data_IF_926288925358
#
_entry.id   IF_926288925358
#
_cell.length_a   1.000
_cell.length_b   1.000
_cell.length_c   1.000
_cell.angle_alpha   90.00
_cell.angle_beta   90.00
_cell.angle_gamma   90.00
#
_symmetry.space_group_name_H-M   'P 1'
#
loop_
_entity.id
_entity.type
_entity.pdbx_description
1 polymer ?
#
# COMPACT_ATOMS: atom_id res chain seq x y z
N UNK A 1 -7.48 22.71 31.75
CA UNK A 1 -6.54 22.67 30.63
C UNK A 1 -5.35 22.58 31.41
N UNK A 2 -4.61 21.86 30.53
CA UNK A 2 -3.07 21.33 30.97
C UNK A 2 -2.07 21.79 29.66
N UNK A 3 -0.93 22.49 30.01
CA UNK A 3 -0.04 22.18 28.56
C UNK A 3 1.13 21.28 29.07
N UNK A 4 1.78 20.59 28.25
CA UNK A 4 3.14 19.71 28.73
C UNK A 4 4.17 20.69 27.42
N UNK A 5 5.21 20.84 28.01
CA UNK A 5 6.36 21.52 27.23
C UNK A 5 6.83 20.31 26.32
N UNK A 6 6.95 19.03 26.29
CA UNK A 6 6.69 17.51 25.89
C UNK A 6 5.95 16.87 25.55
N UNK A 7 4.85 16.55 24.75
CA UNK A 7 3.65 16.02 24.31
C UNK A 7 3.49 14.12 24.58
N UNK A 8 3.05 14.17 25.84
CA UNK A 8 3.37 12.51 26.47
C UNK A 8 3.86 12.21 26.91
N UNK A 9 5.02 13.15 27.67
CA UNK A 9 5.93 12.93 28.39
C UNK A 9 5.79 13.99 29.86
N UNK A 10 5.30 13.44 31.01
CA UNK A 10 4.73 14.04 32.22
C UNK A 10 5.98 14.33 33.26
N UNK A 11 7.51 13.29 32.93
CA UNK A 11 8.19 14.40 33.43
C UNK A 11 8.76 15.58 32.52
N UNK A 12 8.46 15.98 31.74
CA UNK A 12 8.26 17.75 31.21
C UNK A 12 7.46 18.58 31.56
N UNK A 13 7.81 19.83 31.55
CA UNK A 13 7.27 20.91 32.35
C UNK A 13 5.45 21.32 31.85
N UNK A 14 4.65 20.66 33.18
CA UNK A 14 3.03 20.23 32.85
C UNK A 14 3.16 22.06 34.13
N UNK A 15 2.43 22.23 33.07
CA UNK A 15 1.42 24.04 33.68
C UNK A 15 0.05 23.73 33.33
N UNK A 16 -0.57 24.02 34.25
CA UNK A 16 -2.35 24.18 34.77
C UNK A 16 -2.56 25.94 34.00
N UNK A 17 -2.82 25.74 33.24
CA UNK A 17 -3.68 27.17 32.46
C UNK A 17 -4.91 27.41 33.15
N UNK A 18 -5.86 27.02 33.02
CA UNK A 18 -7.25 26.71 33.25
C UNK A 18 -8.07 25.94 33.39
N UNK A 19 -9.32 26.33 34.02
CA UNK A 19 -10.03 25.73 34.59
C UNK A 19 -11.70 25.92 33.53
N UNK A 20 -12.47 24.87 32.84
CA UNK A 20 -13.71 25.13 32.66
C UNK A 20 -14.41 24.61 33.67
N UNK A 21 -15.62 25.71 34.40
CA UNK A 21 -16.32 25.67 35.23
C UNK A 21 -17.78 24.88 34.68
N UNK A 22 -18.13 23.76 35.18
CA UNK A 22 -19.63 23.00 35.08
C UNK A 22 -20.14 22.85 35.85
N UNK A 23 -20.22 23.62 36.82
CA UNK A 23 -21.03 23.11 37.93
C UNK A 23 -22.38 23.57 38.10
N UNK A 24 -22.87 24.41 36.96
CA UNK A 24 -24.24 24.70 36.50
C UNK A 24 -24.59 23.48 35.48
N UNK A 25 -24.17 23.20 35.31
CA UNK A 25 -24.41 22.09 34.28
C UNK A 25 -24.89 20.27 35.03
N UNK A 26 -23.81 19.99 35.98
CA UNK A 26 -23.75 18.61 36.79
C UNK A 26 -22.25 18.85 37.80
N UNK A 27 -22.78 18.58 38.72
CA UNK A 27 -21.79 18.78 40.22
C UNK A 27 -20.82 17.12 40.40
N UNK A 28 -21.53 16.20 39.38
CA UNK A 28 -20.22 15.13 38.96
C UNK A 28 -20.03 14.88 37.91
N UNK A 29 -19.32 15.80 37.34
CA UNK A 29 -18.38 14.78 35.71
C UNK A 29 -17.56 13.87 36.07
N UNK A 30 -17.79 12.93 34.94
CA UNK A 30 -16.82 12.17 35.06
C UNK A 30 -15.65 11.55 34.03
N UNK A 31 -15.93 12.14 32.59
CA UNK A 31 -15.51 12.11 31.85
C UNK A 31 -15.28 13.34 31.02
N UNK A 32 -14.19 13.05 29.85
CA UNK A 32 -13.84 14.15 29.42
C UNK A 32 -13.55 14.08 27.48
N UNK A 33 -14.06 14.15 26.40
CA UNK A 33 -13.61 13.79 25.25
C UNK A 33 -13.54 15.75 24.14
N UNK A 34 -12.94 14.97 23.26
CA UNK A 34 -12.59 16.29 21.91
C UNK A 34 -13.32 15.55 20.91
N UNK A 35 -14.08 16.24 19.62
CA UNK A 35 -14.08 15.71 18.28
C UNK A 35 -12.46 15.83 17.67
N UNK A 36 -12.19 15.06 16.70
CA UNK A 36 -11.37 14.69 15.70
C UNK A 36 -10.27 15.72 15.45
N UNK A 37 -10.79 17.40 15.37
CA UNK A 37 -10.34 18.31 15.34
C UNK A 37 -10.15 19.37 16.45
N UNK A 38 -10.80 18.84 17.86
CA UNK A 38 -10.67 19.53 18.90
C UNK A 38 -11.07 20.75 18.82
N UNK A 39 -12.11 21.18 18.18
CA UNK A 39 -13.27 22.57 18.15
C UNK A 39 -14.25 22.16 18.73
N UNK A 40 -14.71 20.94 19.14
CA UNK A 40 -15.52 20.04 20.22
C UNK A 40 -15.00 19.83 21.32
N UNK A 41 -15.29 20.23 22.90
CA UNK A 41 -15.09 19.79 23.92
C UNK A 41 -16.50 18.74 24.71
N UNK A 42 -16.57 18.08 25.35
CA UNK A 42 -17.53 16.95 25.60
C UNK A 42 -17.49 16.38 26.94
N UNK A 43 -18.10 16.98 27.64
CA UNK A 43 -18.30 16.92 29.49
C UNK A 43 -19.62 15.81 29.53
N UNK A 44 -18.93 14.58 30.16
CA UNK A 44 -20.12 13.70 30.66
C UNK A 44 -20.51 13.78 32.22
N UNK A 45 -21.73 14.31 32.30
CA UNK A 45 -22.49 14.24 34.07
C UNK A 45 -23.28 13.09 34.00
N UNK A 46 -22.52 12.61 35.58
CA UNK A 46 -23.55 11.42 36.34
C UNK A 46 -24.26 11.94 36.77
N UNK A 47 -24.82 13.20 37.65
CA UNK A 47 -25.71 13.66 38.39
C UNK A 47 -27.15 14.25 37.26
N UNK A 48 -26.52 14.19 36.61
CA UNK A 48 -27.90 14.44 35.44
C UNK A 48 -27.65 13.69 34.37
N UNK A 49 -27.04 12.49 33.91
CA UNK A 49 -26.88 11.28 33.20
C UNK A 49 -26.91 11.85 31.53
N UNK A 50 -25.98 13.10 31.54
CA UNK A 50 -26.12 14.03 30.36
C UNK A 50 -24.68 14.24 30.09
N UNK A 51 -24.45 14.23 28.09
CA UNK A 51 -22.99 15.09 27.38
C UNK A 51 -23.96 15.99 27.55
N UNK A 52 -22.69 17.17 27.77
CA UNK A 52 -22.66 18.43 27.81
C UNK A 52 -21.60 18.94 26.46
N UNK A 53 -21.82 19.48 25.68
CA UNK A 53 -20.86 19.82 24.58
C UNK A 53 -20.72 21.42 24.11
N UNK A 54 -19.39 22.13 24.09
CA UNK A 54 -18.91 23.37 24.00
C UNK A 54 -18.38 23.45 23.00
N UNK A 55 -18.10 24.66 21.55
CA UNK A 55 -17.61 24.92 20.99
C UNK A 55 -16.42 25.84 21.48
N UNK A 56 -15.64 25.58 20.56
CA UNK A 56 -14.35 25.91 21.20
C UNK A 56 -13.47 26.86 20.14
N UNK A 57 -12.91 28.24 20.39
CA UNK A 57 -12.63 29.49 19.10
C UNK A 57 -11.14 28.40 18.23
N UNK A 58 -10.42 27.77 19.02
CA UNK A 58 -9.24 27.26 18.31
C UNK A 58 -8.88 25.94 18.76
N UNK A 59 -8.57 25.59 18.81
CA UNK A 59 -8.52 23.75 18.59
C UNK A 59 -7.72 23.38 20.66
N UNK A 60 -8.54 22.41 21.36
CA UNK A 60 -8.07 21.87 22.54
C UNK A 60 -8.03 23.21 23.54
N UNK A 61 -8.05 24.56 23.16
CA UNK A 61 -7.95 25.86 23.86
C UNK A 61 -9.09 26.21 24.64
N UNK A 62 -9.43 26.11 25.62
CA UNK A 62 -10.41 26.77 26.60
C UNK A 62 -10.37 28.17 27.07
N UNK A 63 -9.58 28.83 26.28
CA UNK A 63 -9.82 30.06 26.28
C UNK A 63 -11.09 30.96 26.06
N UNK A 64 -11.36 31.78 26.51
CA UNK A 64 -12.80 32.25 26.42
C UNK A 64 -13.82 31.53 26.31
N UNK A 65 -14.06 30.31 26.70
CA UNK A 65 -15.07 29.28 26.47
C UNK A 65 -16.00 30.11 27.92
N UNK A 66 -17.23 30.52 27.41
CA UNK A 66 -18.30 30.54 28.56
C UNK A 66 -19.13 29.72 28.52
N UNK A 67 -18.96 29.10 29.83
CA UNK A 67 -19.52 27.77 29.83
C UNK A 67 -21.42 28.00 29.83
N UNK A 68 -21.81 29.04 29.45
CA UNK A 68 -23.56 29.34 29.09
C UNK A 68 -23.14 29.78 27.20
N UNK A 69 -22.63 30.41 26.76
CA UNK A 69 -22.84 31.19 26.15
C UNK A 69 -22.11 29.92 24.28
N UNK A 70 -21.22 29.37 25.26
CA UNK A 70 -20.49 28.11 23.94
C UNK A 70 -21.32 27.19 24.31
N UNK A 71 -22.61 26.71 25.22
CA UNK A 71 -22.54 25.50 25.04
C UNK A 71 -23.57 25.29 24.04
N UNK A 72 -23.30 24.30 22.80
CA UNK A 72 -24.10 23.94 22.11
C UNK A 72 -25.07 22.96 21.65
N UNK A 73 -24.57 22.27 23.16
CA UNK A 73 -26.12 20.90 22.65
C UNK A 73 -25.99 20.11 24.31
N UNK A 74 -26.91 19.85 25.06
CA UNK A 74 -27.03 18.88 26.13
C UNK A 74 -27.86 17.50 25.63
N UNK A 75 -26.74 16.14 26.31
CA UNK A 75 -27.83 15.13 25.32
C UNK A 75 -27.83 14.45 26.78
N UNK A 76 -28.66 13.86 26.70
CA UNK A 76 -29.53 12.59 28.33
C UNK A 76 -28.75 11.26 27.76
N UNK A 77 -27.95 10.82 28.20
CA UNK A 77 -27.63 9.56 27.99
C UNK A 77 -28.18 7.99 28.86
N UNK A 78 -28.77 8.48 29.78
CA UNK A 78 -29.37 7.60 30.57
C UNK A 78 -28.43 6.61 31.90
N UNK A 79 -28.63 6.58 33.09
CA UNK A 79 -28.44 6.84 34.57
C UNK A 79 -26.96 6.28 34.80
N UNK A 80 -26.25 6.54 35.54
CA UNK A 80 -24.86 6.14 36.31
C UNK A 80 -23.56 6.02 34.95
N UNK A 81 -23.79 7.06 33.75
CA UNK A 81 -22.15 6.83 33.35
C UNK A 81 -20.95 7.09 33.89
N UNK A 82 -19.97 6.54 33.21
CA UNK A 82 -18.52 6.32 33.65
C UNK A 82 -17.28 7.37 32.83
N UNK A 83 -17.71 6.36 31.12
CA UNK A 83 -16.41 6.96 30.38
C UNK A 83 -17.38 7.21 29.27
N UNK A 84 -17.11 8.03 28.29
CA UNK A 84 -17.65 8.61 27.17
C UNK A 84 -16.20 8.42 26.33
N UNK A 85 -16.67 8.04 24.90
CA UNK A 85 -15.72 7.18 23.75
C UNK A 85 -16.23 7.81 22.28
N UNK A 86 -15.53 8.53 21.33
CA UNK A 86 -15.86 8.15 20.04
C UNK A 86 -14.82 6.99 19.53
N UNK A 87 -15.54 6.74 18.55
CA UNK A 87 -14.25 6.27 17.32
C UNK A 87 -13.85 7.06 16.36
N UNK A 88 -12.71 7.27 15.87
CA UNK A 88 -11.67 8.20 14.92
C UNK A 88 -12.06 9.39 13.71
N UNK A 89 -13.63 8.76 13.54
CA UNK A 89 -14.82 9.41 12.43
C UNK A 89 -15.55 9.84 13.07
N UNK A 90 -16.15 9.85 14.38
CA UNK A 90 -17.20 10.13 15.12
C UNK A 90 -18.54 9.45 14.81
N UNK A 91 -18.83 8.54 13.95
CA UNK A 91 -19.53 7.93 13.40
C UNK A 91 -20.00 7.01 14.37
N UNK A 92 -19.65 6.67 15.58
CA UNK A 92 -19.95 5.79 16.75
C UNK A 92 -19.48 6.55 17.85
N UNK A 93 -20.51 6.26 19.30
CA UNK A 93 -20.20 7.21 20.62
C UNK A 93 -20.59 5.73 21.61
N UNK A 94 -19.53 5.18 22.52
CA UNK A 94 -19.58 4.68 23.26
C UNK A 94 -19.84 5.00 25.01
N UNK A 95 -20.47 5.02 25.63
CA UNK A 95 -20.88 4.85 26.88
C UNK A 95 -20.59 3.88 27.69
N UNK A 96 -19.96 3.46 29.33
CA UNK A 96 -19.64 3.04 30.40
C UNK A 96 -20.38 3.14 31.18
N UNK A 97 -21.26 1.79 31.78
CA UNK A 97 -22.35 2.36 32.54
C UNK A 97 -22.03 1.61 33.48
N UNK A 98 -21.23 2.40 35.15
CA UNK A 98 -21.19 1.78 35.80
C UNK A 98 -22.36 0.18 36.90
N UNK A 99 -23.73 0.63 37.27
CA UNK A 99 -24.24 -0.03 37.77
C UNK A 99 -24.99 -0.89 36.70
N UNK A 100 -25.12 -1.03 35.39
CA UNK A 100 -25.34 -2.07 34.72
C UNK A 100 -24.25 -3.04 33.95
N UNK A 101 -23.16 -2.87 34.47
CA UNK A 101 -22.01 -3.04 34.04
C UNK A 101 -21.88 -3.21 32.12
N UNK A 102 -22.40 -2.27 31.49
CA UNK A 102 -22.40 -2.48 29.91
C UNK A 102 -21.51 -1.63 29.29
N UNK A 103 -21.10 -1.66 28.42
CA UNK A 103 -20.54 -0.69 27.03
C UNK A 103 -21.93 -0.62 26.22
N UNK A 104 -22.31 0.48 26.20
CA UNK A 104 -23.85 1.48 25.19
C UNK A 104 -22.87 1.96 24.14
N UNK A 105 -22.61 1.60 22.87
CA UNK A 105 -22.04 1.37 21.58
C UNK A 105 -23.34 2.16 21.28
N UNK A 106 -23.80 3.85 20.31
CA UNK A 106 -24.25 4.23 20.10
C UNK A 106 -24.11 4.68 18.52
N UNK A 107 -24.63 4.79 17.67
CA UNK A 107 -24.58 4.78 16.32
C UNK A 107 -24.77 6.42 16.00
N UNK A 108 -24.10 7.29 15.18
CA UNK A 108 -24.50 9.08 15.39
C UNK A 108 -24.81 8.92 13.62
N UNK A 109 -26.06 9.56 13.67
CA UNK A 109 -26.20 9.91 11.95
C UNK A 109 -25.32 11.03 11.72
N UNK A 110 -25.15 12.27 12.95
CA UNK A 110 -24.23 12.87 12.23
C UNK A 110 -22.79 12.93 12.96
N UNK A 111 -21.72 12.76 12.87
CA UNK A 111 -20.35 12.94 13.25
C UNK A 111 -19.91 13.83 14.31
N UNK A 112 -19.39 12.66 15.58
CA UNK A 112 -19.77 13.69 17.06
C UNK A 112 -20.88 14.62 17.69
N UNK A 113 -21.76 14.34 16.73
CA UNK A 113 -23.61 15.00 17.17
C UNK A 113 -24.04 13.71 18.81
N UNK A 114 -23.72 13.55 19.57
CA UNK A 114 -24.73 12.52 20.74
C UNK A 114 -25.91 12.92 20.42
N UNK A 115 -26.46 14.32 20.08
CA UNK A 115 -28.01 14.51 19.47
C UNK A 115 -28.62 13.47 18.86
N UNK A 116 -27.65 12.87 17.62
CA UNK A 116 -28.53 12.01 16.30
C UNK A 116 -27.77 10.44 16.87
N UNK A 117 -27.79 10.11 18.13
CA UNK A 117 -27.54 8.76 18.27
C UNK A 117 -28.86 7.88 17.83
N UNK A 118 -28.45 6.28 17.69
CA UNK A 118 -29.72 5.54 17.35
C UNK A 118 -29.95 5.24 18.68
N UNK A 119 -30.58 3.97 18.54
CA UNK A 119 -30.50 2.60 20.21
C UNK A 119 -29.35 2.15 20.16
N UNK A 120 -28.86 1.90 20.96
CA UNK A 120 -27.63 1.30 21.61
C UNK A 120 -27.59 -0.02 21.17
N UNK A 121 -26.19 -0.74 21.16
CA UNK A 121 -25.81 -1.98 20.80
C UNK A 121 -25.35 -2.52 22.14
N UNK A 122 -25.50 -3.21 22.86
CA UNK A 122 -24.54 -3.19 24.30
C UNK A 122 -23.87 -4.56 24.34
N UNK A 123 -22.39 -4.12 25.23
CA UNK A 123 -21.92 -5.18 25.61
C UNK A 123 -21.24 -5.51 27.25
N UNK A 124 -21.66 -6.41 27.45
CA UNK A 124 -21.67 -7.29 29.01
C UNK A 124 -20.65 -7.10 29.33
N UNK A 125 -19.69 -6.27 30.03
CA UNK A 125 -18.60 -6.39 31.08
C UNK A 125 -18.23 -6.71 32.13
N UNK A 126 -19.27 -7.35 32.34
CA UNK A 126 -19.45 -7.86 34.05
C UNK A 126 -18.09 -9.18 34.16
N UNK A 127 -17.31 -9.38 33.83
CA UNK A 127 -15.78 -10.08 33.45
C UNK A 127 -15.14 -9.04 34.05
N UNK A 128 -14.91 -8.08 34.05
CA UNK A 128 -14.23 -6.83 34.46
C UNK A 128 -15.19 -6.81 35.86
N UNK A 129 -14.06 -5.98 36.59
CA UNK A 129 -14.97 -6.26 38.35
C UNK A 129 -16.19 -5.21 38.74
N UNK A 130 -16.59 -4.90 39.86
CA UNK A 130 -17.94 -4.42 39.67
C UNK A 130 -17.82 -3.03 40.31
N UNK A 131 -16.95 -2.11 40.37
CA UNK A 131 -16.68 -0.60 40.47
C UNK A 131 -16.14 -0.10 39.27
N UNK A 132 -16.47 -0.07 38.03
CA UNK A 132 -15.96 0.49 36.50
C UNK A 132 -15.75 1.89 36.68
N UNK A 133 -14.80 2.46 35.92
CA UNK A 133 -14.50 3.92 36.23
C UNK A 133 -14.20 4.46 34.67
N UNK A 134 -13.04 3.69 34.10
CA UNK A 134 -12.43 4.33 32.66
C UNK A 134 -13.05 3.00 31.32
N UNK A 135 -12.74 3.44 30.28
CA UNK A 135 -12.80 2.85 29.26
C UNK A 135 -11.47 3.42 28.39
N UNK A 136 -10.76 2.49 27.58
CA UNK A 136 -10.40 3.05 26.47
C UNK A 136 -10.33 2.02 25.20
N UNK A 137 -9.72 2.16 23.90
CA UNK A 137 -9.83 1.78 23.02
C UNK A 137 -8.46 1.90 21.82
N UNK A 138 -7.64 0.52 21.29
CA UNK A 138 -6.75 0.62 20.47
C UNK A 138 -7.18 1.69 19.35
N UNK A 139 -6.45 2.16 18.63
CA UNK A 139 -6.11 3.72 17.74
C UNK A 139 -7.22 2.54 16.63
N UNK A 140 -7.46 1.42 15.92
CA UNK A 140 -7.86 0.68 15.37
C UNK A 140 -9.61 0.19 16.00
N UNK A 141 -9.34 -0.06 16.99
CA UNK A 141 -10.47 -0.39 17.91
C UNK A 141 -11.03 -1.46 17.97
N UNK A 142 -9.91 -2.94 18.35
CA UNK A 142 -10.10 -4.27 17.96
C UNK A 142 -9.57 -4.43 19.40
N UNK A 143 -8.99 -3.76 20.30
CA UNK A 143 -8.98 -3.84 21.37
C UNK A 143 -10.01 -2.88 22.37
N UNK A 144 -10.12 -3.55 23.25
CA UNK A 144 -11.09 -1.81 24.46
C UNK A 144 -11.02 -2.62 25.88
N UNK A 145 -10.18 -1.51 26.66
CA UNK A 145 -9.76 -1.90 27.87
C UNK A 145 -10.79 -1.12 28.74
N UNK A 146 -11.43 -1.58 30.11
CA UNK A 146 -12.21 -1.57 31.40
C UNK A 146 -11.19 -0.94 32.40
N UNK A 147 -11.26 0.18 33.35
CA UNK A 147 -10.74 0.28 34.40
C UNK A 147 -11.63 -0.33 35.49
N UNK A 148 -11.04 -1.03 36.67
CA UNK A 148 -11.84 -1.52 37.37
C UNK A 148 -11.42 -1.01 38.69
N UNK A 149 -12.44 -0.77 39.70
CA UNK A 149 -11.31 -0.49 40.85
C UNK A 149 -11.87 -0.32 41.97
N UNK A 150 -12.81 -2.06 42.73
CA UNK A 150 -12.40 -2.94 43.79
C UNK A 150 -11.51 -4.31 43.50
N UNK A 151 -10.66 -4.13 42.20
CA UNK A 151 -10.02 -5.34 42.23
C UNK A 151 -8.76 -4.24 41.51
N UNK A 152 -8.72 -2.66 41.17
CA UNK A 152 -7.52 -2.15 40.75
C UNK A 152 -6.90 -2.63 39.23
N UNK A 153 -7.81 -3.29 38.71
CA UNK A 153 -7.16 -3.82 37.73
C UNK A 153 -7.95 -2.97 36.14
N UNK A 154 -6.53 -3.34 35.31
CA UNK A 154 -6.87 -2.86 33.77
C UNK A 154 -7.59 -4.14 32.63
N UNK A 155 -9.10 -4.41 32.66
CA UNK A 155 -9.48 -5.53 31.30
C UNK A 155 -9.45 -5.18 30.19
N UNK A 156 -8.94 -6.06 29.58
CA UNK A 156 -8.80 -6.24 27.86
C UNK A 156 -9.69 -6.99 27.83
N UNK A 157 -10.39 -6.48 26.60
CA UNK A 157 -11.46 -7.55 25.93
C UNK A 157 -10.97 -7.40 24.28
N UNK A 158 -10.99 -8.49 22.97
CA UNK A 158 -10.50 -8.20 21.84
C UNK A 158 -11.82 -8.33 21.11
N UNK A 159 -12.02 -7.22 19.82
CA UNK A 159 -13.20 -7.00 19.34
C UNK A 159 -12.73 -7.17 17.80
N UNK A 160 -13.51 -8.27 17.27
CA UNK A 160 -13.29 -8.70 16.13
C UNK A 160 -13.63 -8.15 15.05
N UNK A 161 -14.35 -7.35 14.87
CA UNK A 161 -14.54 -5.66 13.81
C UNK A 161 -14.29 -4.60 15.02
N UNK A 162 -12.93 -3.60 14.18
CA UNK A 162 -12.85 -2.42 14.99
C UNK A 162 -13.89 -1.71 15.40
N UNK A 163 -14.23 -1.37 16.74
CA UNK A 163 -15.13 -0.55 17.13
C UNK A 163 -16.63 -0.69 17.10
N UNK A 164 -17.05 -2.08 17.51
CA UNK A 164 -18.14 -3.05 16.99
C UNK A 164 -18.18 -3.78 18.47
N UNK A 165 -19.38 -3.40 19.30
CA UNK A 165 -18.83 -4.15 20.87
C UNK A 165 -19.48 -5.16 21.03
N UNK A 166 -20.22 -5.27 19.88
CA UNK A 166 -21.07 -6.71 19.75
C UNK A 166 -20.20 -8.02 19.36
N UNK A 167 -18.97 -7.30 18.91
CA UNK A 167 -17.80 -8.39 18.56
C UNK A 167 -16.82 -8.55 19.81
N UNK A 168 -17.05 -8.17 20.80
CA UNK A 168 -16.19 -8.15 21.83
C UNK A 168 -15.92 -9.60 22.72
N UNK A 169 -14.63 -10.21 22.95
CA UNK A 169 -14.09 -10.94 24.00
C UNK A 169 -13.49 -11.08 24.69
N UNK A 170 -13.72 -11.37 26.18
CA UNK A 170 -12.74 -11.10 27.12
C UNK A 170 -11.68 -11.55 27.24
N UNK A 171 -10.39 -11.02 27.49
CA UNK A 171 -8.91 -11.42 27.42
C UNK A 171 -8.21 -11.83 28.66
N UNK A 172 -8.65 -10.70 29.57
CA UNK A 172 -7.72 -11.06 30.84
C UNK A 172 -7.69 -9.55 31.28
N UNK A 173 -6.85 -9.83 32.25
CA UNK A 173 -6.54 -7.90 33.03
C UNK A 173 -5.62 -8.10 33.44
N UNK A 174 -4.70 -6.60 33.80
CA UNK A 174 -3.38 -6.44 33.80
C UNK A 174 -3.21 -6.00 35.47
N UNK A 175 -3.04 -6.56 36.61
CA UNK A 175 -3.13 -5.71 37.75
C UNK A 175 -2.46 -5.02 37.68
N UNK A 176 -2.82 -3.26 37.92
CA UNK A 176 -1.72 -2.37 38.41
C UNK A 176 -1.27 -2.43 39.59
N UNK A 177 -0.29 -3.11 40.38
CA UNK A 177 0.72 -3.17 41.42
C UNK A 177 1.31 -2.67 41.41
N UNK A 178 1.87 -1.74 42.75
CA UNK A 178 2.41 -0.99 42.95
C UNK A 178 2.95 -1.54 44.73
N UNK A 179 3.82 -2.55 44.75
CA UNK A 179 3.93 -3.60 46.26
C UNK A 179 3.86 -2.33 47.27
N UNK A 180 3.33 -2.46 48.10
CA UNK A 180 2.65 -1.86 49.25
C UNK A 180 1.83 -0.67 49.52
N UNK A 181 1.63 -0.05 48.19
CA UNK A 181 0.82 1.19 47.97
C UNK A 181 -0.55 0.46 48.45
N UNK A 182 -1.83 1.46 48.84
CA UNK A 182 -3.10 1.40 48.62
C UNK A 182 -3.12 1.85 47.23
N UNK A 183 -4.39 1.35 46.58
CA UNK A 183 -4.97 2.09 44.83
C UNK A 183 -6.33 2.43 45.04
N UNK A 184 -6.46 2.90 43.63
CA UNK A 184 -7.84 3.71 43.96
C UNK A 184 -8.10 4.03 41.83
N UNK A 185 -8.10 3.06 41.21
CA UNK A 185 -7.39 3.55 39.68
C UNK A 185 -9.01 3.95 39.16
N UNK A 186 -8.59 5.42 38.72
CA UNK A 186 -10.04 5.92 37.97
C UNK A 186 -10.11 6.19 36.79
N UNK A 187 -9.01 5.96 35.55
CA UNK A 187 -8.81 6.43 34.49
C UNK A 187 -8.00 6.12 33.39
N UNK A 188 -7.79 5.28 32.34
CA UNK A 188 -6.70 5.34 31.87
C UNK A 188 -6.77 5.85 30.18
N UNK A 189 -5.36 6.29 29.53
CA UNK A 189 -5.31 6.96 28.19
C UNK A 189 -3.75 5.90 27.91
N UNK A 190 -4.04 6.62 26.55
CA UNK A 190 -2.60 6.37 25.67
C UNK A 190 -2.04 7.54 25.05
N UNK A 191 -0.70 7.47 24.49
CA UNK A 191 -0.40 8.66 23.79
C UNK A 191 -1.22 8.05 21.98
N UNK A 192 -0.59 8.79 21.65
CA UNK A 192 -0.96 8.66 20.00
C UNK A 192 -0.71 8.07 19.10
N UNK A 193 0.72 7.10 19.19
CA UNK A 193 0.92 5.14 18.71
C UNK A 193 0.71 4.39 19.71
N UNK A 194 0.00 4.18 21.25
CA UNK A 194 -0.03 3.22 21.58
C UNK A 194 1.07 2.38 22.39
N UNK A 195 2.58 3.36 21.95
CA UNK A 195 4.00 2.67 22.86
C UNK A 195 4.12 2.94 24.29
N UNK A 196 3.11 4.17 24.81
CA UNK A 196 2.24 4.44 26.55
C UNK A 196 0.81 4.56 26.88
N UNK A 197 1.16 3.53 27.79
CA UNK A 197 -0.47 4.04 28.51
C UNK A 197 0.05 4.73 29.89
N UNK A 198 -1.28 5.74 30.25
CA UNK A 198 -0.84 6.87 31.71
C UNK A 198 -2.56 6.00 32.01
N UNK A 199 -2.01 5.40 33.89
CA UNK A 199 -3.28 5.95 34.42
C UNK A 199 -3.50 6.75 35.85
N UNK A 200 -4.43 6.85 36.14
CA UNK A 200 -4.77 7.75 37.42
C UNK A 200 -5.37 7.27 38.51
N UNK A 201 -4.51 7.85 40.32
CA UNK A 201 -5.07 7.17 41.14
C UNK A 201 -5.76 8.00 41.95
N UNK A 202 -6.70 7.66 42.37
CA UNK A 202 -7.71 8.56 43.78
C UNK A 202 -6.99 8.68 44.64
N UNK A 203 -6.17 7.37 45.12
CA UNK A 203 -5.74 7.30 46.74
C UNK A 203 -4.30 7.93 46.67
N UNK A 204 -3.46 8.15 45.80
CA UNK A 204 -1.96 7.84 45.67
C UNK A 204 -2.04 9.89 44.64
N UNK A 205 -3.16 9.87 44.65
CA UNK A 205 -3.46 11.28 43.52
C UNK A 205 -2.38 11.75 42.72
N UNK A 206 -1.74 10.73 41.56
CA UNK A 206 -0.99 11.36 41.10
C UNK A 206 -1.39 10.56 39.03
N UNK A 207 -0.71 10.51 38.36
CA UNK A 207 -0.74 10.13 36.89
C UNK A 207 0.55 8.85 36.86
N UNK A 208 -0.11 7.93 36.91
CA UNK A 208 1.40 6.75 36.80
C UNK A 208 1.44 6.70 35.01
N UNK A 209 2.85 6.62 34.27
CA UNK A 209 3.37 6.17 33.27
C UNK A 209 3.83 4.96 32.76
N UNK A 210 3.26 4.33 31.57
CA UNK A 210 3.93 3.03 31.19
C UNK A 210 4.54 2.61 30.18
N UNK A 211 5.89 2.54 29.63
CA UNK A 211 6.28 2.06 28.45
C UNK A 211 5.53 0.72 28.65
N UNK A 212 4.73 0.50 26.90
CA UNK A 212 4.42 -1.15 26.82
C UNK A 212 5.62 -1.64 25.63
N UNK A 213 5.56 -3.20 25.50
CA UNK A 213 6.38 -3.95 25.20
C UNK A 213 6.15 -3.90 23.39
N UNK A 214 4.92 -3.48 23.12
CA UNK A 214 3.86 -3.35 22.42
C UNK A 214 2.83 -2.72 22.09
N UNK A 215 2.59 -2.17 20.89
CA UNK A 215 1.67 -0.87 20.69
C UNK A 215 0.23 -1.71 21.36
N UNK A 216 -0.58 -0.99 22.60
CA UNK A 216 -1.87 -0.96 22.80
C UNK A 216 -1.67 -2.82 23.66
N UNK A 217 -1.06 -3.28 24.05
CA UNK A 217 -0.16 -4.53 24.16
C UNK A 217 -0.54 -4.19 25.68
N UNK A 218 -1.87 -3.98 26.64
CA UNK A 218 -1.83 -4.57 28.54
C UNK A 218 -2.08 -5.39 29.14
N UNK A 219 -2.36 -6.49 27.95
CA UNK A 219 -2.96 -7.82 28.81
C UNK A 219 -2.56 -9.15 27.64
N UNK A 220 -2.22 -8.41 26.30
CA UNK A 220 -1.89 -8.95 25.13
C UNK A 220 -1.58 -8.22 23.98
N UNK A 221 -0.10 -8.68 23.27
CA UNK A 221 0.16 -8.01 21.90
C UNK A 221 -0.72 -7.83 21.12
N UNK A 222 -0.72 -7.20 20.12
CA UNK A 222 -1.23 -7.55 18.98
C UNK A 222 -1.18 -7.98 18.42
N UNK A 223 -1.67 -9.48 17.37
CA UNK A 223 -0.58 -10.06 16.19
C UNK A 223 -0.87 -9.38 15.04
N UNK A 224 0.31 -8.50 14.36
CA UNK A 224 0.38 -7.92 12.82
C UNK A 224 -0.06 -8.69 11.87
N UNK A 225 0.33 -9.93 12.40
CA UNK A 225 -0.01 -10.92 11.39
C UNK A 225 -1.87 -10.72 10.74
N UNK A 226 -2.50 -10.53 11.85
CA UNK A 226 -3.72 -10.59 11.76
C UNK A 226 -5.01 -9.26 11.36
N UNK A 227 -4.26 -8.01 11.15
CA UNK A 227 -4.59 -7.07 10.13
C UNK A 227 -4.22 -7.26 9.30
N UNK A 228 -4.73 -6.64 8.33
CA UNK A 228 -4.42 -6.74 6.73
C UNK A 228 -4.16 -5.63 6.55
N UNK A 229 -3.90 -4.26 6.87
CA UNK A 229 -3.31 -2.99 6.64
C UNK A 229 -1.89 -2.99 7.15
N UNK A 230 -1.79 -3.76 8.55
CA UNK A 230 -0.21 -3.74 9.22
C UNK A 230 0.32 -5.33 8.20
N UNK A 231 -0.24 -6.04 7.75
CA UNK A 231 -0.02 -7.10 6.56
C UNK A 231 0.55 -6.20 5.45
N UNK A 232 -0.41 -5.09 4.89
CA UNK A 232 0.02 -5.19 3.55
C UNK A 232 1.45 -3.60 3.40
N UNK A 233 1.12 -2.81 4.54
CA UNK A 233 2.08 -2.08 5.22
C UNK A 233 3.98 -3.11 5.24
N UNK A 234 3.88 -4.34 5.81
CA UNK A 234 4.68 -4.79 5.84
C UNK A 234 5.38 -5.55 4.31
N UNK A 235 4.34 -5.88 3.78
CA UNK A 235 4.11 -6.23 2.32
C UNK A 235 5.03 -5.50 1.37
N UNK A 236 4.41 -4.22 1.69
CA UNK A 236 5.38 -2.96 0.64
C UNK A 236 6.57 -2.51 0.95
N UNK A 237 6.80 -2.11 2.28
CA UNK A 237 8.24 -2.47 2.56
C UNK A 237 8.85 -3.01 2.18
N UNK A 238 8.72 -4.30 2.76
CA UNK A 238 9.32 -5.69 2.22
C UNK A 238 9.95 -5.86 0.41
N UNK A 239 8.49 -5.31 -0.53
CA UNK A 239 8.79 -5.54 -1.87
C UNK A 239 9.78 -4.29 -1.98
N UNK A 240 9.30 -2.53 -1.80
CA UNK A 240 10.33 -1.77 -1.42
C UNK A 240 12.05 -2.28 -1.50
N UNK A 241 12.32 -2.36 -0.35
CA UNK A 241 13.57 -3.17 -0.09
C UNK A 241 13.88 -4.18 -1.13
N UNK A 242 13.22 -4.97 -1.54
CA UNK A 242 13.33 -5.68 -2.70
C UNK A 242 13.55 -5.13 -3.48
N UNK A 243 12.70 -4.61 -4.14
CA UNK A 243 13.40 -3.50 -5.27
C UNK A 243 14.47 -2.80 -5.48
N UNK A 244 14.94 -2.39 -4.42
CA UNK A 244 15.76 -1.79 -4.25
C UNK A 244 17.25 -2.26 -4.22
N UNK A 245 17.25 -3.77 -3.76
CA UNK A 245 18.77 -4.42 -3.67
C UNK A 245 18.56 -5.08 -5.18
N UNK A 246 17.57 -5.14 -5.92
CA UNK A 246 17.41 -5.52 -7.23
C UNK A 246 18.39 -4.85 -8.31
N UNK A 247 17.60 -3.48 -8.15
CA UNK A 247 18.24 -2.52 -8.88
C UNK A 247 19.77 -1.81 -8.22
N UNK A 248 20.06 -1.97 -7.09
CA UNK A 248 21.63 -1.68 -7.21
C UNK A 248 22.24 -2.79 -7.06
N UNK A 249 21.89 -4.25 -6.69
CA UNK A 249 22.87 -5.28 -7.07
C UNK A 249 23.06 -5.68 -7.95
N UNK A 250 21.91 -6.31 -8.80
CA UNK A 250 22.27 -6.49 -9.98
C UNK A 250 22.30 -6.02 -11.31
N UNK A 251 22.91 -4.79 -11.41
CA UNK A 251 23.90 -4.23 -12.30
C UNK A 251 24.98 -4.30 -11.78
N UNK A 252 25.59 -4.29 -10.85
CA UNK A 252 26.64 -4.22 -9.88
C UNK A 252 27.69 -5.35 -10.62
N UNK A 253 26.46 -6.96 -9.70
CA UNK A 253 26.79 -8.46 -10.15
C UNK A 253 27.04 -8.76 -11.83
N UNK A 254 26.41 -8.56 -12.58
CA UNK A 254 26.08 -8.35 -14.32
C UNK A 254 27.35 -7.58 -14.50
N UNK A 255 27.82 -6.39 -14.03
CA UNK A 255 29.11 -6.16 -14.81
C UNK A 255 30.34 -6.71 -13.84
N UNK A 256 30.58 -7.28 -13.08
CA UNK A 256 31.63 -7.92 -12.35
C UNK A 256 31.32 -9.12 -13.19
N UNK A 257 30.48 -10.33 -13.44
CA UNK A 257 30.65 -11.01 -14.31
C UNK A 257 31.18 -10.78 -15.64
N UNK A 258 31.04 -9.68 -15.98
CA UNK A 258 30.75 -9.26 -17.78
C UNK A 258 32.19 -8.74 -17.68
N UNK A 259 33.16 -8.26 -16.72
CA UNK A 259 34.45 -7.89 -16.40
C UNK A 259 35.26 -9.46 -15.98
N UNK A 260 34.98 -10.46 -15.13
CA UNK A 260 35.36 -11.58 -14.86
C UNK A 260 35.43 -12.81 -16.19
N UNK A 261 34.72 -12.35 -16.97
CA UNK A 261 34.70 -13.08 -18.17
C UNK A 261 35.70 -12.70 -19.40
N UNK A 262 36.09 -11.25 -19.49
CA UNK A 262 36.82 -10.63 -20.52
C UNK A 262 38.26 -10.36 -19.81
N UNK A 263 38.35 -10.58 -18.21
CA UNK A 263 39.58 -10.14 -18.00
C UNK A 263 41.37 -10.64 -18.89
N UNK A 264 40.72 -11.84 -19.39
CA UNK A 264 41.85 -12.81 -20.23
C UNK A 264 41.76 -12.72 -21.93
N UNK A 265 40.79 -12.15 -22.34
CA UNK A 265 40.08 -12.42 -23.95
C UNK A 265 39.47 -13.71 -23.89
N UNK A 266 39.30 -14.02 -22.69
CA UNK A 266 38.91 -15.63 -22.78
C UNK A 266 37.52 -15.53 -23.00
N UNK A 267 37.01 -15.83 -24.65
CA UNK A 267 35.79 -16.25 -24.90
C UNK A 267 34.83 -15.03 -25.19
N UNK A 268 34.61 -14.34 -26.51
CA UNK A 268 33.52 -13.11 -26.86
C UNK A 268 32.44 -14.52 -27.53
N UNK A 269 32.49 -15.53 -27.64
CA UNK A 269 31.81 -15.96 -28.36
C UNK A 269 30.41 -16.58 -27.69
N UNK A 270 30.18 -16.53 -26.53
CA UNK A 270 28.94 -17.07 -25.69
C UNK A 270 27.84 -16.29 -25.90
N UNK A 271 27.55 -15.47 -26.70
CA UNK A 271 26.09 -15.01 -27.19
C UNK A 271 25.45 -16.14 -28.18
N UNK A 272 26.08 -16.98 -29.06
CA UNK A 272 25.65 -18.22 -29.38
C UNK A 272 24.67 -17.40 -30.37
N UNK A 273 25.42 -16.44 -31.44
CA UNK A 273 24.92 -16.02 -32.22
C UNK A 273 25.33 -16.95 -33.50
N UNK A 274 24.38 -17.58 -34.09
CA UNK A 274 24.54 -18.35 -35.25
C UNK A 274 24.32 -17.12 -36.46
N UNK A 275 25.55 -17.36 -36.74
CA UNK A 275 25.44 -17.05 -38.36
C UNK A 275 24.82 -18.17 -39.14
N UNK A 276 23.81 -17.62 -40.22
CA UNK A 276 22.97 -18.46 -40.98
C UNK A 276 22.86 -17.73 -42.31
N UNK A 277 23.22 -18.33 -43.71
CA UNK A 277 22.84 -17.36 -44.68
C UNK A 277 22.23 -18.23 -45.70
N UNK A 278 21.35 -18.29 -45.70
CA UNK A 278 20.42 -18.99 -46.65
C UNK A 278 20.66 -18.85 -48.33
N UNK A 279 21.73 -18.16 -48.90
CA UNK A 279 22.88 -18.32 -49.87
C UNK A 279 23.41 -19.52 -49.60
N UNK A 280 23.20 -20.29 -50.26
CA UNK A 280 24.57 -21.26 -50.68
C UNK A 280 25.95 -21.01 -51.04
N UNK A 281 26.48 -20.17 -51.74
CA UNK A 281 27.82 -19.71 -51.65
C UNK A 281 28.47 -18.92 -50.40
N UNK A 282 27.30 -18.25 -49.93
CA UNK A 282 27.81 -17.63 -48.62
C UNK A 282 27.66 -18.22 -47.21
N UNK A 283 26.84 -19.55 -47.33
CA UNK A 283 26.89 -20.68 -46.04
C UNK A 283 28.12 -20.89 -45.57
N UNK A 284 29.51 -20.94 -46.24
CA UNK A 284 30.68 -20.77 -45.39
C UNK A 284 30.87 -20.28 -44.59
N UNK A 285 30.79 -19.21 -44.33
CA UNK A 285 30.90 -17.79 -43.49
C UNK A 285 30.42 -18.54 -42.51
N UNK A 286 29.02 -19.18 -42.34
CA UNK A 286 28.59 -19.69 -40.76
C UNK A 286 29.63 -20.33 -40.04
N UNK A 287 30.35 -20.90 -40.43
CA UNK A 287 31.77 -21.59 -39.64
C UNK A 287 32.93 -20.58 -39.49
N UNK A 288 33.32 -19.73 -41.17
CA UNK A 288 34.50 -19.47 -41.10
C UNK A 288 34.65 -18.05 -40.13
N UNK A 289 33.45 -17.17 -40.68
CA UNK A 289 33.44 -16.18 -38.94
C UNK A 289 33.28 -16.46 -37.35
N UNK A 290 33.29 -17.19 -36.67
CA UNK A 290 33.46 -17.91 -36.24
C UNK A 290 35.13 -18.57 -35.63
N UNK A 291 35.72 -18.85 -36.55
CA UNK A 291 37.19 -19.30 -36.12
C UNK A 291 37.86 -18.57 -36.62
N UNK A 292 37.65 -17.71 -37.40
CA UNK A 292 38.87 -16.51 -37.23
C UNK A 292 38.14 -15.10 -36.00
N UNK A 293 37.56 -15.45 -35.87
CA UNK A 293 37.15 -14.27 -34.22
C UNK A 293 37.92 -15.12 -33.42
N UNK A 294 38.22 -16.49 -33.22
CA UNK A 294 38.82 -17.09 -32.54
C UNK A 294 40.22 -17.43 -32.65
N UNK A 295 40.83 -16.93 -33.59
CA UNK A 295 42.29 -16.92 -34.36
C UNK A 295 42.69 -18.16 -33.85
N UNK A 296 41.86 -19.40 -33.83
CA UNK A 296 41.88 -21.09 -34.43
C UNK A 296 41.90 -21.50 -35.98
N UNK A 297 42.16 -20.44 -36.75
CA UNK A 297 42.18 -20.95 -38.01
C UNK A 297 43.12 -21.46 -38.21
N UNK A 298 42.78 -22.97 -38.55
CA UNK A 298 44.26 -23.67 -39.65
C UNK A 298 44.60 -23.62 -41.02
N UNK A 299 46.05 -24.54 -41.14
CA UNK A 299 46.18 -23.80 -42.85
C UNK A 299 45.60 -24.93 -44.08
N UNK A 300 44.70 -25.66 -43.04
CA UNK A 300 43.51 -26.26 -43.88
C UNK A 300 42.81 -25.42 -44.47
N UNK A 301 41.97 -24.20 -43.73
CA UNK A 301 40.77 -23.37 -43.81
C UNK A 301 41.08 -22.31 -45.04
N UNK A 302 42.44 -22.31 -44.68
CA UNK A 302 42.97 -20.60 -45.37
C UNK A 302 43.49 -21.47 -46.87
N UNK A 303 43.66 -22.54 -47.64
CA UNK A 303 43.86 -23.04 -48.55
C UNK A 303 41.98 -22.97 -49.66
N UNK A 304 40.86 -23.31 -48.52
CA UNK A 304 39.32 -23.11 -48.89
C UNK A 304 39.65 -21.68 -49.15
N UNK A 305 40.24 -20.68 -48.11
CA UNK A 305 40.16 -19.17 -48.94
C UNK A 305 40.25 -19.00 -50.08
N UNK A 306 42.02 -19.68 -50.55
CA UNK A 306 42.12 -19.21 -51.59
C UNK A 306 41.67 -19.93 -52.80
N UNK A 307 40.73 -21.55 -52.35
CA UNK A 307 39.81 -21.62 -53.69
C UNK A 307 38.85 -21.40 -54.39
N UNK A 308 38.37 -20.35 -53.04
CA UNK A 308 37.23 -19.88 -53.47
C UNK A 308 37.62 -18.71 -53.78
N UNK A 309 38.76 -17.91 -53.43
CA UNK A 309 38.82 -16.47 -54.23
C UNK A 309 39.09 -16.42 -55.83
N UNK A 310 39.77 -17.87 -56.08
CA UNK A 310 40.29 -18.30 -57.62
C UNK A 310 38.64 -18.41 -58.27
N UNK A 311 37.83 -19.52 -57.63
CA UNK A 311 36.60 -19.50 -58.27
C UNK A 311 36.10 -18.11 -58.08
N UNK A 312 35.94 -17.59 -57.64
CA UNK A 312 35.32 -16.12 -57.82
C UNK A 312 35.82 -15.06 -58.96
N UNK A 313 37.25 -15.13 -58.94
CA UNK A 313 37.51 -14.68 -60.34
C UNK A 313 37.44 -15.07 -61.59
N UNK A 314 37.38 -16.80 -61.09
CA UNK A 314 36.69 -17.57 -62.96
C UNK A 314 34.85 -16.86 -63.54
N UNK A 315 34.49 -16.81 -61.92
CA UNK A 315 33.19 -16.31 -61.99
C UNK A 315 32.71 -14.82 -63.01
N UNK A 316 33.51 -14.31 -62.12
CA UNK A 316 33.80 -12.55 -62.57
C UNK A 316 34.28 -12.98 -64.24
N UNK A 317 34.77 -13.53 -64.58
CA UNK A 317 35.16 -13.34 -66.28
C UNK A 317 33.80 -14.32 -66.89
N UNK A 318 33.27 -15.07 -66.49
CA UNK A 318 32.53 -15.56 -67.28
C UNK A 318 31.03 -14.77 -66.93
N UNK A 319 31.27 -13.94 -66.06
CA UNK A 319 29.65 -13.03 -66.24
C UNK A 319 30.24 -11.83 -67.51
N UNK A 320 31.55 -11.54 -67.48
CA UNK A 320 31.72 -10.48 -68.33
C UNK A 320 32.25 -10.52 -70.26
N UNK A 321 31.67 -11.99 -70.02
CA UNK A 321 31.46 -12.93 -71.55
C UNK A 321 30.30 -12.95 -71.41
N UNK A 322 29.22 -13.05 -70.46
CA UNK A 322 28.18 -13.62 -70.75
C UNK A 322 27.53 -11.59 -71.22
N UNK A 323 27.95 -11.36 -70.18
CA UNK A 323 27.36 -9.60 -70.83
C UNK A 323 27.96 -8.83 -72.34
N UNK A 324 28.65 -9.45 -73.07
CA UNK A 324 29.17 -9.10 -74.03
C UNK A 324 28.36 -9.95 -75.18
N UNK A 325 28.17 -11.26 -74.67
CA UNK A 325 26.86 -11.85 -75.67
C UNK A 325 25.52 -11.27 -75.54
N UNK A 326 25.33 -10.70 -74.35
CA UNK A 326 24.25 -10.19 -74.02
C UNK A 326 23.65 -9.35 -74.77
N UNK A 327 24.95 -8.37 -75.18
CA UNK A 327 24.67 -7.10 -75.44
C UNK A 327 24.85 -7.15 -77.08
N UNK A 328 25.25 -8.08 -77.41
CA UNK A 328 25.24 -9.02 -79.40
C UNK A 328 23.84 -9.07 -79.13
N UNK A 329 23.28 -10.16 -78.63
CA UNK A 329 21.48 -10.23 -78.86
C UNK A 329 20.64 -8.97 -78.86
N UNK A 330 20.71 -8.25 -77.94
CA UNK A 330 19.95 -7.05 -77.89
C UNK A 330 20.29 -6.10 -79.18
N UNK A 331 21.42 -5.99 -79.78
CA UNK A 331 21.92 -5.46 -81.10
C UNK A 331 21.08 -6.15 -82.11
N UNK A 332 20.87 -7.46 -81.86
CA UNK A 332 20.45 -8.33 -83.08
C UNK A 332 18.64 -8.67 -83.20
N UNK A 333 18.48 -8.60 -81.78
CA UNK A 333 17.08 -7.91 -81.79
C UNK A 333 16.74 -6.72 -82.22
N UNK A 334 17.41 -5.52 -82.09
CA UNK A 334 16.91 -4.41 -82.72
C UNK A 334 16.92 -4.34 -83.77
N UNK A 335 17.93 -5.23 -85.25
CA UNK A 335 17.64 -4.98 -86.48
C UNK A 335 16.63 -5.86 -86.86
N UNK A 336 16.11 -7.05 -85.90
CA UNK A 336 15.05 -7.94 -86.34
C UNK A 336 13.39 -6.68 -85.97
N UNK A 337 13.79 -5.87 -84.99
CA UNK A 337 12.69 -5.49 -85.10
C UNK A 337 12.15 -4.49 -86.06
N UNK A 338 13.10 -3.70 -86.37
CA UNK A 338 13.51 -2.81 -87.46
C UNK A 338 12.93 -3.02 -89.06
N UNK A 339 13.45 -4.35 -88.83
CA UNK A 339 12.61 -4.71 -90.18
C UNK A 339 11.28 -5.27 -90.11
N UNK A 340 11.18 -6.05 -88.77
CA UNK A 340 9.55 -5.99 -88.97
C UNK A 340 8.72 -4.92 -88.87
N UNK A 341 9.16 -3.67 -88.36
CA UNK A 341 7.93 -2.10 -88.56
C UNK A 341 8.45 -1.75 -89.83
N UNK A 342 9.14 -1.95 -90.26
CA UNK A 342 9.31 -1.47 -92.10
C UNK A 342 8.12 -2.63 -93.01
N UNK A 343 8.18 -4.07 -92.24
CA UNK A 343 7.37 -4.80 -93.00
C UNK A 343 5.68 -4.89 -92.35
N UNK A 344 5.72 -4.20 -91.52
CA UNK A 344 4.35 -3.48 -90.93
C UNK A 344 3.61 -1.88 -91.39
N UNK A 345 3.90 -1.64 -91.69
CA UNK A 345 4.05 0.23 -92.00
C UNK A 345 3.76 -0.58 -93.77
N UNK A 346 4.33 -1.47 -94.42
CA UNK A 346 3.41 -2.19 -95.86
C UNK A 346 2.06 -2.79 -95.70
N UNK A 347 1.57 -3.52 -94.37
CA UNK A 347 0.90 -4.00 -94.28
C UNK A 347 -0.72 -3.18 -93.36
N UNK A 348 -0.29 -1.66 -92.99
CA UNK A 348 -1.35 -0.85 -92.78
C UNK A 348 -2.42 -0.53 -93.26
N UNK A 349 -2.29 -1.01 -94.24
CA UNK A 349 -3.45 -0.48 -95.46
C UNK A 349 -4.71 -1.49 -95.62
N UNK A 350 -4.61 -2.74 -94.63
CA UNK A 350 -6.18 -3.34 -94.64
C UNK A 350 -6.65 -3.62 -93.00
N UNK A 351 -7.61 -3.24 -93.06
CA UNK A 351 -9.05 -2.77 -91.73
C UNK A 351 -9.70 -3.91 -91.60
N UNK A 352 -9.99 -4.41 -90.35
CA UNK A 352 -10.56 -5.09 -89.46
C UNK A 352 -10.68 -5.72 -88.60
N UNK A 353 -11.52 -5.50 -86.98
CA UNK A 353 -11.38 -6.44 -86.12
C UNK A 353 -12.46 -6.61 -85.45
N UNK A 354 -12.73 -7.60 -84.55
CA UNK A 354 -13.35 -8.13 -83.66
C UNK A 354 -13.44 -9.11 -82.72
N UNK A 355 -13.55 -9.57 -81.18
CA UNK A 355 -13.38 -10.53 -80.72
C UNK A 355 -14.50 -11.50 -80.23
N UNK A 356 -14.42 -12.28 -79.22
CA UNK A 356 -14.87 -13.71 -78.66
C UNK A 356 -14.27 -14.46 -77.26
N UNK A 357 -14.07 -15.15 -76.30
CA UNK A 357 -15.29 -14.94 -75.27
C UNK A 357 -16.02 -16.58 -75.35
N UNK A 358 -16.25 -17.20 -74.06
CA UNK A 358 -16.74 -17.86 -73.59
C UNK A 358 -16.56 -18.37 -72.08
N UNK A 359 -17.61 -19.23 -71.50
CA UNK A 359 -17.97 -19.74 -69.94
C UNK A 359 -19.12 -20.83 -69.86
N UNK A 360 -18.71 -22.01 -69.01
CA UNK A 360 -19.53 -22.79 -68.40
C UNK A 360 -19.26 -23.73 -67.10
N UNK A 361 -20.34 -24.60 -66.52
CA UNK A 361 -20.45 -25.16 -65.24
C UNK A 361 -20.98 -26.84 -64.80
N UNK A 362 -20.56 -26.82 -64.25
CA UNK A 362 -21.87 -27.96 -62.65
C UNK A 362 -21.07 -29.82 -62.62
N UNK A 363 -21.70 -30.21 -61.63
CA UNK A 363 -23.18 -30.16 -60.78
C UNK A 363 -22.42 -30.89 -59.45
N UNK A 364 -23.03 -30.35 -58.72
CA UNK A 364 -22.63 -31.09 -56.96
C UNK A 364 -24.16 -32.20 -57.05
N UNK A 365 -23.93 -33.69 -56.68
CA UNK A 365 -24.80 -34.74 -56.52
C UNK A 365 -24.38 -36.15 -56.42
#
# INVERSE_FOLDING_TARGET
>A
EYSLSVGFDLSSTVTALRLLDVSDQDNAPQDVAFNSDGTVIFVLGKQNASIYSWSLSTAYDLSGVHKTNDLIATTAIGANPRALKFNPDGTKMFILKGTSRLVEEYALSTAYDPATKSSSTNYSVSDSGAWLQGMGFSSNGTKMFIVSNDDDDIHEYNLSTGFDVSTASYVGNYEVNTPGASMDISAMAFNSDGSKMFHGDFQQNDIEEYTLSCYYGVVSCMDPTSDKDDVASVEAQTESAKKLIQHTTYPILNRMEWLRRNTDNGNLTNQNIKFQFSNEILSSLSNLIPAYLNKEATTSELKELETIRDQRKKLISENAELEAQNEKLKLLAKQKLLAKQKEQENKANNWSFWSEGTVSFGRIG
#
